data_IF_330237658205
#
_entry.id   IF_330237658205
#
_cell.length_a   1.000
_cell.length_b   1.000
_cell.length_c   1.000
_cell.angle_alpha   90.00
_cell.angle_beta   90.00
_cell.angle_gamma   90.00
#
_symmetry.space_group_name_H-M   'P 1'
#
loop_
_entity.id
_entity.type
_entity.pdbx_description
1 polymer ?
#
# COMPACT_ATOMS: atom_id res chain seq x y z
N UNK A 1 3.66 81.26 -59.38
CA UNK A 1 5.08 80.66 -60.22
C UNK A 1 5.81 79.74 -59.43
N UNK A 2 5.73 78.54 -60.37
CA UNK A 2 6.99 77.31 -60.11
C UNK A 2 6.31 76.44 -59.26
N UNK A 3 5.44 74.92 -59.62
CA UNK A 3 5.31 73.73 -59.21
C UNK A 3 7.14 73.24 -58.71
N UNK A 4 7.28 72.21 -57.64
CA UNK A 4 7.80 71.58 -57.34
C UNK A 4 7.44 70.15 -57.18
N UNK A 5 7.12 69.39 -57.89
CA UNK A 5 6.98 67.99 -57.38
C UNK A 5 7.85 67.17 -56.59
N UNK A 6 7.29 66.80 -56.03
CA UNK A 6 7.58 65.96 -54.57
C UNK A 6 7.37 64.40 -54.67
N UNK A 7 8.00 63.59 -55.73
CA UNK A 7 7.85 62.11 -56.03
C UNK A 7 8.01 61.72 -54.51
N UNK A 8 6.81 60.72 -54.41
CA UNK A 8 6.85 59.64 -53.03
C UNK A 8 7.34 58.34 -53.29
N UNK A 9 8.12 57.80 -52.71
CA UNK A 9 9.09 56.74 -52.73
C UNK A 9 8.27 56.19 -51.74
N UNK A 10 7.79 55.12 -52.22
CA UNK A 10 7.18 53.96 -51.54
C UNK A 10 8.02 53.09 -51.27
N UNK A 11 8.66 52.72 -50.02
CA UNK A 11 9.37 51.91 -49.39
C UNK A 11 8.16 50.67 -49.40
N UNK A 12 8.56 49.43 -49.71
CA UNK A 12 7.90 48.17 -49.72
C UNK A 12 8.45 47.53 -48.61
N UNK A 13 8.67 47.78 -47.33
CA UNK A 13 8.79 46.97 -46.47
C UNK A 13 8.21 45.28 -46.53
N UNK A 14 9.64 44.18 -47.51
CA UNK A 14 9.00 43.03 -47.14
C UNK A 14 9.41 42.31 -45.85
N UNK A 15 8.24 42.22 -44.87
CA UNK A 15 8.15 41.61 -43.63
C UNK A 15 8.42 40.14 -44.02
N UNK A 16 9.82 39.92 -43.25
CA UNK A 16 10.55 38.29 -43.24
C UNK A 16 9.67 37.77 -42.23
N UNK A 17 8.65 37.25 -42.26
CA UNK A 17 8.09 36.59 -41.24
C UNK A 17 8.83 34.79 -40.90
N UNK A 18 9.23 35.20 -39.75
CA UNK A 18 10.09 34.13 -39.12
C UNK A 18 8.92 33.21 -38.94
N UNK A 19 8.72 32.09 -39.41
CA UNK A 19 7.96 31.19 -38.93
C UNK A 19 8.76 30.08 -37.98
N UNK A 20 7.57 30.49 -36.28
CA UNK A 20 8.14 29.64 -35.65
C UNK A 20 8.12 28.14 -35.80
N UNK A 21 9.28 27.97 -36.01
CA UNK A 21 9.01 25.78 -36.18
C UNK A 21 8.72 26.15 -35.00
N UNK A 22 7.65 24.62 -34.75
CA UNK A 22 7.20 24.27 -33.66
C UNK A 22 7.97 23.31 -33.52
N UNK A 23 9.02 22.85 -32.26
CA UNK A 23 9.99 22.28 -32.60
C UNK A 23 8.73 20.57 -32.02
N UNK A 24 8.58 19.97 -33.02
CA UNK A 24 8.39 18.30 -33.09
C UNK A 24 9.28 17.47 -31.94
N UNK A 25 8.59 17.63 -30.98
CA UNK A 25 9.08 16.92 -29.78
C UNK A 25 8.29 15.77 -28.91
N UNK A 26 8.77 14.83 -28.42
CA UNK A 26 7.97 14.17 -27.14
C UNK A 26 7.74 14.64 -26.16
N UNK A 27 7.07 15.18 -25.33
CA UNK A 27 6.95 15.35 -23.75
C UNK A 27 6.16 14.73 -22.91
N UNK A 28 6.88 14.51 -21.73
CA UNK A 28 6.41 13.75 -20.60
C UNK A 28 6.28 14.54 -19.43
N UNK A 29 5.68 14.08 -18.82
CA UNK A 29 6.14 15.08 -17.51
C UNK A 29 5.96 13.36 -15.88
N UNK A 30 7.37 13.85 -15.52
CA UNK A 30 7.31 12.80 -14.02
C UNK A 30 7.54 13.34 -12.86
N UNK A 31 6.55 12.58 -12.48
CA UNK A 31 6.18 13.35 -10.95
C UNK A 31 6.41 12.53 -9.76
N UNK A 32 7.46 13.48 -8.88
CA UNK A 32 7.48 12.66 -7.69
C UNK A 32 6.87 12.25 -6.32
N UNK A 33 6.67 11.97 -5.78
CA UNK A 33 5.97 11.69 -4.33
C UNK A 33 6.69 11.09 -3.61
N UNK A 34 6.51 11.27 -2.26
CA UNK A 34 7.05 10.61 -0.96
C UNK A 34 6.57 11.61 0.68
N UNK A 35 6.71 10.56 1.32
CA UNK A 35 6.31 11.01 2.92
C UNK A 35 7.53 10.88 3.61
N UNK A 36 7.95 11.86 4.57
CA UNK A 36 9.01 11.96 5.61
C UNK A 36 8.37 11.73 6.95
N UNK A 37 8.68 10.84 7.27
CA UNK A 37 8.28 10.46 8.91
C UNK A 37 9.57 10.24 9.66
N UNK A 38 9.24 11.27 11.44
CA UNK A 38 10.64 10.33 12.09
C UNK A 38 10.39 9.52 12.75
N UNK A 39 10.95 8.43 11.70
CA UNK A 39 11.23 6.81 12.09
C UNK A 39 12.37 6.75 12.14
N UNK A 40 12.64 5.30 12.95
CA UNK A 40 14.27 5.11 12.86
C UNK A 40 14.54 4.41 11.34
N UNK A 41 13.69 3.80 11.25
CA UNK A 41 12.93 2.70 10.40
C UNK A 41 12.56 2.76 9.12
N UNK A 42 12.92 2.61 7.38
CA UNK A 42 11.94 2.71 6.85
C UNK A 42 10.95 1.85 6.27
N UNK A 43 9.73 1.47 5.82
CA UNK A 43 8.54 0.32 5.93
C UNK A 43 9.33 0.13 3.99
N UNK A 44 9.79 -1.27 3.67
CA UNK A 44 9.84 -1.32 2.84
C UNK A 44 8.38 -1.08 1.77
N UNK A 45 8.67 -0.86 0.33
CA UNK A 45 7.47 -0.44 -0.78
C UNK A 45 7.02 -1.49 -0.97
N UNK A 46 5.60 -1.50 -0.94
CA UNK A 46 4.35 -2.65 -2.17
C UNK A 46 4.40 -3.76 -0.96
N UNK A 47 4.47 -4.81 -1.33
CA UNK A 47 4.42 -6.48 -0.90
C UNK A 47 5.36 -6.14 0.02
N UNK A 48 6.50 -5.87 -0.10
CA UNK A 48 7.68 -6.29 1.10
C UNK A 48 7.01 -5.56 2.34
N UNK A 49 6.62 -4.31 2.57
CA UNK A 49 6.00 -3.80 3.42
C UNK A 49 4.71 -3.05 3.40
N UNK A 50 4.65 -1.93 2.86
CA UNK A 50 3.16 -0.90 2.52
C UNK A 50 2.01 -1.42 1.46
N UNK A 51 2.04 -2.53 1.01
CA UNK A 51 0.83 -2.75 0.45
C UNK A 51 1.33 -4.73 0.45
N UNK A 52 0.89 -5.43 1.42
CA UNK A 52 1.11 -6.74 1.73
C UNK A 52 -0.23 -7.61 1.36
N UNK A 53 -0.07 -8.00 0.08
CA UNK A 53 -1.16 -9.38 -0.03
C UNK A 53 -0.74 -10.61 0.44
N UNK A 54 -2.04 -11.12 1.32
CA UNK A 54 -1.81 -12.80 1.52
C UNK A 54 -2.99 -13.32 1.10
N UNK A 55 -2.01 -14.08 -0.50
CA UNK A 55 -2.98 -14.96 -0.72
C UNK A 55 -3.21 -16.88 -0.65
N UNK A 56 -4.18 -16.87 -0.29
CA UNK A 56 -4.98 -18.09 0.42
C UNK A 56 -5.56 -19.03 -1.08
N UNK A 57 -5.12 -18.52 -2.07
CA UNK A 57 -6.17 -19.57 -3.29
C UNK A 57 -7.21 -20.19 -3.35
N UNK A 58 -6.97 -21.45 -3.43
CA UNK A 58 -8.23 -21.99 -3.36
C UNK A 58 -8.50 -22.69 -2.08
N UNK A 59 -9.30 -23.01 -1.18
CA UNK A 59 -9.62 -23.38 0.18
C UNK A 59 -10.99 -24.15 -0.32
N UNK A 60 -10.55 -25.33 0.34
CA UNK A 60 -12.08 -26.38 0.86
C UNK A 60 -13.01 -26.10 1.71
N UNK A 61 -14.02 -25.87 0.98
CA UNK A 61 -15.64 -25.34 2.04
C UNK A 61 -15.84 -27.01 3.10
N UNK A 62 -15.41 -27.95 2.73
CA UNK A 62 -15.79 -29.22 3.34
C UNK A 62 -14.67 -29.12 4.16
N UNK A 63 -13.40 -28.98 4.17
CA UNK A 63 -12.35 -28.91 4.93
C UNK A 63 -12.41 -27.86 6.01
N UNK A 64 -13.07 -26.61 5.90
CA UNK A 64 -12.90 -25.62 6.48
C UNK A 64 -14.32 -25.48 7.69
N UNK A 65 -15.34 -26.65 7.14
CA UNK A 65 -16.37 -26.66 8.10
C UNK A 65 -16.21 -28.24 9.00
N UNK A 66 -15.15 -28.92 8.23
CA UNK A 66 -14.75 -29.60 9.59
C UNK A 66 -13.88 -29.48 10.60
N UNK A 67 -13.01 -28.07 10.58
CA UNK A 67 -12.71 -27.56 11.72
C UNK A 67 -11.04 -27.73 11.05
N UNK A 68 -10.97 -28.01 9.75
CA UNK A 68 -9.52 -27.46 9.04
C UNK A 68 -9.50 -25.93 9.19
N UNK A 69 -8.02 -25.19 9.23
CA UNK A 69 -7.30 -24.10 9.07
C UNK A 69 -6.38 -23.95 8.24
N UNK A 70 -6.65 -23.17 7.13
CA UNK A 70 -5.01 -23.02 6.63
C UNK A 70 -4.44 -21.93 7.21
N UNK A 71 -2.88 -22.10 6.72
CA UNK A 71 -2.35 -20.52 6.82
C UNK A 71 -1.45 -20.21 6.07
N UNK A 72 -1.19 -19.13 6.03
CA UNK A 72 0.24 -18.53 5.43
C UNK A 72 0.90 -17.46 5.90
N UNK A 73 2.00 -17.16 5.63
CA UNK A 73 3.33 -16.33 6.23
C UNK A 73 2.88 -15.58 5.39
N UNK A 74 3.66 -13.75 5.92
CA UNK A 74 3.79 -12.71 5.34
C UNK A 74 4.44 -11.98 5.78
N UNK A 75 5.33 -11.59 5.34
CA UNK A 75 6.57 -10.69 5.67
C UNK A 75 6.14 -8.92 5.85
N UNK A 76 6.45 -8.22 7.21
CA UNK A 76 6.79 -6.84 7.09
C UNK A 76 8.59 -6.63 7.04
N UNK A 77 8.64 -5.83 6.09
CA UNK A 77 10.49 -5.52 5.84
C UNK A 77 10.49 -3.96 6.09
N UNK A 78 11.37 -4.20 6.90
CA UNK A 78 12.26 -2.59 7.12
C UNK A 78 13.27 -2.34 7.36
N UNK A 79 13.65 -1.28 6.47
CA UNK A 79 14.49 -0.78 5.94
C UNK A 79 15.43 0.41 6.23
N UNK A 80 17.04 0.38 6.36
CA UNK A 80 17.61 1.09 6.71
C UNK A 80 17.40 1.83 8.39
N UNK A 81 17.44 0.66 9.16
CA UNK A 81 17.08 1.03 10.85
C UNK A 81 17.99 1.45 11.17
N UNK A 82 18.18 2.97 11.50
CA UNK A 82 19.26 3.02 12.90
C UNK A 82 18.16 2.88 14.28
N UNK A 83 18.56 2.04 15.16
CA UNK A 83 17.32 1.81 16.08
C UNK A 83 18.30 2.55 17.54
N UNK A 84 19.43 2.95 17.62
CA UNK A 84 20.47 3.91 18.76
C UNK A 84 19.69 3.18 20.08
N UNK A 85 19.29 2.22 20.55
CA UNK A 85 19.28 1.29 21.56
C UNK A 85 17.07 1.93 21.49
N UNK A 86 16.79 2.38 20.70
CA UNK A 86 15.39 2.43 20.80
C UNK A 86 14.40 1.05 20.69
N UNK A 87 13.38 1.46 21.09
CA UNK A 87 12.46 0.14 21.23
C UNK A 87 11.23 0.57 20.11
N UNK A 88 10.39 -0.61 19.90
CA UNK A 88 9.43 -0.68 18.84
C UNK A 88 8.27 -1.69 19.43
N UNK A 89 7.39 -1.18 18.88
CA UNK A 89 5.93 -1.83 19.08
C UNK A 89 5.10 -2.00 17.67
N UNK A 90 4.14 -3.00 17.72
CA UNK A 90 3.24 -3.08 16.59
C UNK A 90 2.38 -3.18 16.95
N UNK A 91 1.07 -2.90 16.04
CA UNK A 91 -0.69 -2.96 16.57
C UNK A 91 -0.88 -2.91 15.33
N UNK A 92 -1.67 -4.26 14.89
CA UNK A 92 -2.69 -4.59 13.87
C UNK A 92 -4.17 -3.62 14.41
N UNK A 93 -5.05 -2.87 13.87
CA UNK A 93 -6.09 -2.53 13.43
C UNK A 93 -6.85 -2.65 12.26
N UNK A 94 -8.34 -3.34 12.95
CA UNK A 94 -8.82 -3.54 12.09
C UNK A 94 -10.52 -2.82 12.58
N UNK A 95 -11.27 -2.23 12.00
CA UNK A 95 -12.90 -1.79 12.42
C UNK A 95 -13.73 -3.34 11.92
N UNK A 96 -12.89 -3.84 11.27
CA UNK A 96 -13.71 -4.98 10.40
C UNK A 96 -13.68 -6.63 11.56
N UNK A 97 -13.68 -6.50 12.55
CA UNK A 97 -13.49 -7.35 13.43
C UNK A 97 -15.04 -8.52 13.77
N UNK A 98 -14.71 -9.92 13.72
CA UNK A 98 -15.98 -10.32 14.34
C UNK A 98 -15.99 -10.41 16.09
N UNK A 99 -17.36 -9.65 16.47
CA UNK A 99 -17.19 -9.45 17.76
C UNK A 99 -17.47 -10.20 18.69
N UNK A 100 -16.41 -9.99 19.75
CA UNK A 100 -16.20 -11.10 20.69
C UNK A 100 -15.16 -12.04 20.34
N UNK A 101 -14.44 -11.95 19.20
CA UNK A 101 -13.59 -12.92 18.70
C UNK A 101 -12.35 -11.85 18.00
N UNK A 102 -10.94 -12.85 18.57
CA UNK A 102 -10.03 -11.71 17.62
C UNK A 102 -9.93 -12.29 15.98
N UNK A 103 -10.77 -12.28 15.54
CA UNK A 103 -11.14 -12.73 13.78
C UNK A 103 -11.57 -11.43 13.45
N UNK A 104 -10.39 -11.03 12.12
CA UNK A 104 -11.04 -10.42 10.98
C UNK A 104 -12.28 -10.71 10.16
N UNK A 105 -13.57 -10.37 10.08
CA UNK A 105 -14.67 -10.48 9.60
C UNK A 105 -14.19 -10.55 8.10
N UNK A 106 -14.17 -11.63 7.13
CA UNK A 106 -14.36 -11.91 5.74
C UNK A 106 -15.51 -10.65 4.92
N UNK A 107 -15.27 -10.39 3.86
CA UNK A 107 -16.19 -9.53 2.83
C UNK A 107 -16.07 -10.77 1.65
N UNK A 108 -16.94 -10.41 0.94
CA UNK A 108 -17.60 -11.03 -0.32
C UNK A 108 -18.43 -12.36 -0.39
N UNK A 109 -18.68 -13.70 -1.28
CA UNK A 109 -20.07 -13.81 -1.15
C UNK A 109 -19.54 -15.38 -0.33
N UNK A 110 -18.48 -15.71 -0.03
CA UNK A 110 -18.19 -16.57 0.79
C UNK A 110 -18.17 -16.21 2.25
N UNK A 111 -19.25 -17.19 3.11
CA UNK A 111 -19.59 -16.46 4.47
C UNK A 111 -19.13 -17.86 5.27
N UNK A 112 -19.42 -17.63 6.69
CA UNK A 112 -18.58 -18.42 7.93
C UNK A 112 -17.18 -18.39 8.26
N UNK A 113 -16.92 -17.70 7.71
CA UNK A 113 -15.07 -17.40 7.38
C UNK A 113 -14.48 -16.23 8.32
N UNK A 114 -13.30 -16.62 9.33
CA UNK A 114 -12.38 -15.26 9.72
C UNK A 114 -10.83 -15.38 9.53
N UNK A 115 -10.44 -14.21 10.06
CA UNK A 115 -8.87 -14.67 9.65
C UNK A 115 -8.66 -14.24 10.69
N UNK A 116 -7.50 -15.01 11.06
CA UNK A 116 -6.79 -14.50 12.21
C UNK A 116 -5.52 -14.51 11.99
N UNK A 117 -4.44 -13.49 13.14
CA UNK A 117 -3.07 -13.34 13.13
C UNK A 117 -2.30 -13.82 14.12
N UNK A 118 -1.60 -14.92 13.63
CA UNK A 118 -0.63 -15.80 15.00
C UNK A 118 -0.27 -14.36 15.90
N UNK A 119 -0.42 -14.80 17.28
CA UNK A 119 0.09 -14.23 18.29
C UNK A 119 0.23 -12.42 18.42
N UNK A 120 -1.17 -11.86 17.64
CA UNK A 120 -1.61 -10.87 17.23
C UNK A 120 -2.86 -10.80 17.94
N UNK A 121 -2.74 -9.44 19.00
CA UNK A 121 -4.36 -9.30 19.29
C UNK A 121 -4.97 -7.91 18.27
N UNK A 122 -5.58 -7.90 17.63
CA UNK A 122 -6.18 -6.57 17.20
C UNK A 122 -6.47 -5.72 18.77
N UNK A 123 -5.60 -4.60 17.83
CA UNK A 123 -5.98 -2.90 18.83
C UNK A 123 -4.88 -3.03 19.76
N UNK A 124 -3.97 -4.15 19.88
CA UNK A 124 -2.98 -4.19 21.22
C UNK A 124 -1.78 -4.10 20.54
N UNK A 125 -0.71 -3.59 21.31
CA UNK A 125 0.66 -3.33 20.85
C UNK A 125 1.29 -4.55 21.35
N UNK A 126 2.16 -5.02 20.58
CA UNK A 126 2.74 -6.26 20.73
C UNK A 126 4.53 -5.69 20.67
N UNK A 127 5.37 -5.93 21.42
CA UNK A 127 6.95 -5.44 21.45
C UNK A 127 7.45 -6.11 20.32
N UNK A 128 8.28 -5.80 19.56
CA UNK A 128 9.05 -5.92 18.59
C UNK A 128 10.64 -6.43 19.10
N UNK A 129 10.96 -7.25 18.86
CA UNK A 129 12.08 -7.91 20.31
C UNK A 129 13.42 -7.92 18.55
N UNK A 130 14.91 -7.88 18.93
CA UNK A 130 15.23 -8.24 17.86
C UNK A 130 15.68 -7.32 16.92
N UNK A 131 15.12 -6.04 17.10
CA UNK A 131 15.39 -5.16 16.02
C UNK A 131 16.64 -5.02 16.01
N UNK A 132 17.64 -5.15 14.78
CA UNK A 132 18.67 -4.44 14.80
C UNK A 132 19.16 -3.05 13.68
N UNK A 133 20.23 -2.46 13.75
CA UNK A 133 20.41 -1.82 12.83
C UNK A 133 20.69 -2.43 11.33
N UNK A 134 20.17 -1.52 10.32
CA UNK A 134 20.20 -1.85 8.59
C UNK A 134 18.44 -2.45 8.63
N UNK A 135 18.89 -3.90 7.79
CA UNK A 135 17.56 -4.34 7.73
C UNK A 135 16.88 -5.89 8.22
N UNK A 136 15.68 -5.56 8.96
CA UNK A 136 14.77 -6.13 9.88
C UNK A 136 13.52 -6.75 8.52
N UNK A 137 13.49 -8.33 9.31
CA UNK A 137 11.72 -8.96 8.86
C UNK A 137 11.18 -9.15 9.99
N UNK A 138 10.18 -8.63 9.83
CA UNK A 138 9.12 -8.99 10.56
C UNK A 138 8.03 -10.36 9.84
N UNK A 139 7.92 -11.59 10.43
CA UNK A 139 7.53 -12.64 10.10
C UNK A 139 6.05 -12.78 10.69
N UNK A 140 4.86 -13.06 9.98
CA UNK A 140 3.54 -13.57 10.78
C UNK A 140 3.05 -14.31 9.94
N UNK A 141 2.37 -14.59 10.60
CA UNK A 141 1.38 -16.24 9.72
C UNK A 141 -0.16 -16.17 10.38
N UNK A 142 -0.84 -15.53 8.87
CA UNK A 142 -2.36 -15.83 8.67
C UNK A 142 -3.14 -16.84 8.59
N UNK A 143 -3.93 -16.68 9.17
CA UNK A 143 -4.82 -18.27 9.39
C UNK A 143 -6.07 -18.01 9.18
N UNK A 144 -6.63 -18.51 7.34
CA UNK A 144 -8.26 -18.81 7.71
C UNK A 144 -8.88 -19.38 8.44
N UNK A 145 -10.05 -19.69 9.08
CA UNK A 145 -10.80 -20.85 9.61
C UNK A 145 -12.04 -20.48 9.94
N UNK A 146 -12.84 -21.53 9.77
CA UNK A 146 -14.64 -21.21 10.49
C UNK A 146 -14.80 -19.86 11.16
N UNK A 147 -15.46 -19.34 11.15
CA UNK A 147 -15.81 -17.89 12.19
C UNK A 147 -16.48 -18.69 13.78
N UNK A 148 -17.00 -19.44 13.35
CA UNK A 148 -17.97 -19.99 14.68
C UNK A 148 -18.55 -21.48 13.98
N UNK A 149 -18.90 -22.27 15.20
CA UNK A 149 -19.26 -23.77 14.98
C UNK A 149 -20.67 -23.78 15.24
N UNK A 150 -21.80 -22.23 14.74
CA UNK A 150 -23.01 -22.34 14.57
C UNK A 150 -23.02 -22.23 12.92
N UNK A 151 -22.17 -21.44 12.19
CA UNK A 151 -22.16 -21.02 11.43
C UNK A 151 -21.56 -22.10 9.86
N UNK A 152 -22.45 -22.36 9.05
CA UNK A 152 -21.38 -22.75 8.45
C UNK A 152 -20.28 -22.15 7.08
N UNK A 153 -19.08 -22.49 6.37
CA UNK A 153 -18.81 -21.85 5.72
C UNK A 153 -19.28 -22.24 4.36
N UNK A 154 -19.58 -21.30 3.25
CA UNK A 154 -20.41 -21.33 2.31
C UNK A 154 -19.20 -20.72 0.94
N UNK A 155 -19.71 -21.44 0.14
CA UNK A 155 -18.63 -21.13 -1.14
C UNK A 155 -18.53 -20.11 -1.77
N UNK A 156 -17.62 -19.49 -2.26
CA UNK A 156 -17.52 -17.98 -3.03
C UNK A 156 -16.04 -17.25 -2.41
N UNK A 157 -15.81 -16.41 -3.20
CA UNK A 157 -14.48 -15.44 -2.76
C UNK A 157 -14.79 -14.92 -1.65
N UNK A 158 -13.66 -14.62 -0.65
CA UNK A 158 -13.52 -13.95 0.46
C UNK A 158 -12.46 -12.44 0.40
N UNK A 159 -12.56 -11.27 0.90
CA UNK A 159 -11.91 -10.32 1.22
C UNK A 159 -11.48 -10.16 2.90
N UNK A 160 -10.05 -9.87 3.13
CA UNK A 160 -10.54 -8.92 4.22
C UNK A 160 -9.20 -8.12 4.91
N UNK A 161 -9.14 -7.08 5.19
CA UNK A 161 -8.08 -6.03 5.42
C UNK A 161 -7.73 -5.73 7.40
N UNK A 162 -6.67 -5.50 7.05
CA UNK A 162 -6.33 -4.78 8.54
C UNK A 162 -4.87 -3.80 8.44
N UNK A 163 -4.92 -2.81 8.98
CA UNK A 163 -3.79 -1.88 9.06
C UNK A 163 -2.69 -2.11 10.19
N UNK A 164 -1.43 -1.97 10.15
CA UNK A 164 -0.79 -2.22 11.02
C UNK A 164 0.09 -0.27 11.40
N UNK A 165 0.64 -0.26 12.22
CA UNK A 165 1.31 0.81 12.84
C UNK A 165 2.43 0.48 13.93
N UNK A 166 3.45 0.59 13.59
CA UNK A 166 4.70 0.60 14.20
C UNK A 166 5.16 1.83 14.79
N UNK A 167 5.43 1.56 16.25
CA UNK A 167 5.65 2.69 17.37
C UNK A 167 7.15 2.65 17.64
N UNK A 168 7.91 3.52 17.93
CA UNK A 168 8.97 3.95 17.96
C UNK A 168 9.30 4.07 19.43
N UNK A 169 9.46 3.95 20.34
CA UNK A 169 10.06 4.63 21.62
C UNK A 169 11.63 4.54 21.51
#
# INVERSE_FOLDING_TARGET
MKLTQIAMATLLASGISFGAQAATGNSGTVTFAGEVRDSPCDLAAGQDGSDIKVDFSQLSMSGLNSGRSVTKDFNIKLENCVMDKKTAEITFNSTNQIAGKNLLKTNGSATGLGIKINDITFGTALALTGLADGNNTLTYTAMVQKADDATAVTAGDFTSSTNFMIAYK
#
